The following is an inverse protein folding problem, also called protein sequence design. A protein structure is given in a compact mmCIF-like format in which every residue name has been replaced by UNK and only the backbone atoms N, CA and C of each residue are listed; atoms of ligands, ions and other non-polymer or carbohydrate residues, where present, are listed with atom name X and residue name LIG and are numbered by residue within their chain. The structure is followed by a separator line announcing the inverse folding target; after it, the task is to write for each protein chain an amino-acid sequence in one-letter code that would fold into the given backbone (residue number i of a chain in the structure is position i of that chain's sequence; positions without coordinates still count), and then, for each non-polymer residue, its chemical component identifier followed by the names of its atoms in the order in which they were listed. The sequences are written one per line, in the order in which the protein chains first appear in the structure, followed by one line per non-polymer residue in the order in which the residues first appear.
data_IF_832294227532
#
_entry.id   IF_832294227532
#
_cell.length_a   1.000
_cell.length_b   1.000
_cell.length_c   1.000
_cell.angle_alpha   90.00
_cell.angle_beta   90.00
_cell.angle_gamma   90.00
#
_symmetry.space_group_name_H-M   'P 1'
#
loop_
_entity.id
_entity.type
_entity.pdbx_description
1 polymer ?
#
# COMPACT_ATOMS: atom_id res chain seq x y z
N UNK A 1 22.31 0.65 25.02
CA UNK A 1 22.26 1.57 23.22
C UNK A 1 23.30 2.10 22.87
N UNK A 2 24.22 2.20 21.90
CA UNK A 2 25.47 2.97 21.50
C UNK A 2 25.41 4.86 21.19
N UNK A 3 25.62 5.46 21.41
CA UNK A 3 26.20 7.03 21.13
C UNK A 3 25.33 7.18 20.02
N UNK A 4 25.19 6.44 18.87
CA UNK A 4 25.15 6.37 17.18
C UNK A 4 23.42 6.38 17.38
N UNK A 5 23.27 5.47 17.96
CA UNK A 5 21.71 4.91 17.79
C UNK A 5 20.61 5.99 18.58
N UNK A 6 21.16 6.67 19.58
CA UNK A 6 21.00 7.42 20.29
C UNK A 6 20.66 8.58 19.33
N UNK A 7 21.25 9.12 18.70
CA UNK A 7 21.37 10.31 17.60
C UNK A 7 21.08 10.04 16.17
N UNK A 8 20.90 8.98 16.22
CA UNK A 8 20.24 8.57 14.63
C UNK A 8 18.96 8.51 14.84
N UNK A 9 18.53 7.75 16.00
CA UNK A 9 17.15 6.49 16.46
C UNK A 9 17.05 5.52 15.50
N UNK A 10 18.25 5.06 15.07
CA UNK A 10 18.33 3.63 14.11
C UNK A 10 19.51 3.21 14.36
N UNK A 11 19.68 1.84 14.25
CA UNK A 11 21.00 1.30 14.39
C UNK A 11 21.88 1.33 12.84
N UNK A 12 23.44 1.40 12.50
CA UNK A 12 24.42 1.46 11.44
C UNK A 12 23.77 -0.06 10.63
N UNK A 13 23.18 -0.95 10.66
CA UNK A 13 22.37 -1.59 9.72
C UNK A 13 21.29 -0.58 8.90
N UNK A 14 20.47 -0.09 9.49
CA UNK A 14 19.54 0.88 8.81
C UNK A 14 20.37 2.11 7.99
N UNK A 15 21.34 2.62 8.87
CA UNK A 15 22.00 3.62 7.87
C UNK A 15 23.10 3.34 6.64
N UNK A 16 23.54 1.92 6.79
CA UNK A 16 24.08 1.58 5.56
C UNK A 16 23.02 0.96 4.57
N UNK A 17 21.57 0.26 4.94
CA UNK A 17 20.54 0.32 3.86
C UNK A 17 19.99 1.53 3.23
N UNK A 18 20.05 2.59 3.57
CA UNK A 18 19.30 3.67 3.64
C UNK A 18 20.40 4.49 1.93
N UNK A 19 22.01 4.24 2.76
CA UNK A 19 23.31 4.68 1.73
C UNK A 19 23.36 3.92 0.64
N UNK A 20 22.75 2.91 0.56
CA UNK A 20 22.51 2.02 -0.64
C UNK A 20 21.79 2.09 -1.42
N UNK A 21 20.27 2.20 -0.63
CA UNK A 21 19.60 2.63 -1.19
C UNK A 21 18.97 4.04 -1.91
N UNK A 22 19.38 4.77 -1.51
CA UNK A 22 19.41 6.54 -1.97
C UNK A 22 20.68 6.87 -3.59
N UNK A 23 21.28 5.68 -3.69
CA UNK A 23 21.75 5.71 -5.26
C UNK A 23 20.77 4.94 -6.06
N UNK A 24 20.32 4.23 -5.08
CA UNK A 24 19.53 3.05 -6.20
C UNK A 24 18.33 3.97 -6.64
N UNK A 25 17.35 4.34 -5.24
CA UNK A 25 16.61 5.50 -6.17
C UNK A 25 16.83 6.44 -7.49
N UNK A 26 18.24 7.72 -6.59
CA UNK A 26 18.55 8.30 -7.66
C UNK A 26 18.60 7.89 -8.67
N UNK A 27 19.13 6.65 -9.75
CA UNK A 27 19.95 6.11 -10.43
C UNK A 27 17.78 6.19 -11.16
N UNK A 28 17.20 5.30 -10.62
CA UNK A 28 15.59 5.04 -10.74
C UNK A 28 14.66 6.31 -11.51
N UNK A 29 14.78 7.57 -10.64
CA UNK A 29 14.48 8.86 -11.07
C UNK A 29 14.74 8.90 -12.32
N UNK A 30 16.24 8.83 -12.23
CA UNK A 30 17.25 9.64 -13.87
C UNK A 30 16.71 8.74 -14.83
N UNK A 31 16.57 7.98 -14.42
CA UNK A 31 15.88 6.83 -15.96
C UNK A 31 14.32 7.25 -16.13
N UNK A 32 13.57 8.17 -15.40
CA UNK A 32 12.88 8.72 -16.09
C UNK A 32 12.74 9.96 -17.09
N UNK A 33 14.24 10.66 -17.01
CA UNK A 33 14.75 11.61 -18.09
C UNK A 33 15.05 11.05 -19.46
N UNK A 34 15.11 9.66 -19.14
CA UNK A 34 15.33 9.02 -20.91
C UNK A 34 14.34 8.72 -21.37
N UNK A 35 12.89 8.82 -20.79
CA UNK A 35 11.27 8.57 -21.61
C UNK A 35 10.85 9.44 -22.23
N UNK A 36 9.82 9.25 -23.50
CA UNK A 36 9.66 10.73 -24.02
C UNK A 36 8.27 11.16 -23.19
N UNK A 37 7.89 10.97 -21.93
CA UNK A 37 6.72 11.55 -21.90
C UNK A 37 6.89 11.93 -20.02
N UNK A 38 8.61 12.38 -19.89
CA UNK A 38 9.34 12.31 -18.80
C UNK A 38 8.11 13.59 -17.71
N UNK A 39 7.99 14.51 -18.64
CA UNK A 39 6.75 15.82 -17.94
C UNK A 39 5.42 15.10 -17.29
N UNK A 40 4.72 13.97 -17.84
CA UNK A 40 3.56 13.78 -17.55
C UNK A 40 3.82 12.53 -16.56
N UNK A 41 5.07 11.52 -16.52
CA UNK A 41 5.64 10.83 -15.14
C UNK A 41 5.53 11.90 -14.06
N UNK A 42 6.59 13.00 -13.78
CA UNK A 42 6.63 13.43 -12.71
C UNK A 42 5.28 14.35 -12.47
N UNK A 43 4.82 14.59 -13.10
CA UNK A 43 3.38 14.99 -12.75
C UNK A 43 2.53 13.80 -12.09
N UNK A 44 2.24 12.81 -12.24
CA UNK A 44 1.20 11.91 -11.45
C UNK A 44 2.52 11.31 -10.46
N UNK A 45 3.56 11.24 -10.39
CA UNK A 45 4.78 11.14 -9.23
C UNK A 45 4.08 12.36 -8.38
N UNK A 46 4.95 13.46 -8.40
CA UNK A 46 4.47 14.57 -7.63
C UNK A 46 3.19 14.20 -7.40
N UNK A 47 2.02 14.47 -7.64
CA UNK A 47 0.35 14.66 -8.06
C UNK A 47 -0.03 13.00 -6.63
N UNK A 48 0.60 11.69 -6.44
CA UNK A 48 1.05 10.45 -5.91
C UNK A 48 1.25 11.15 -4.89
N UNK A 49 2.61 11.59 -4.53
CA UNK A 49 2.76 12.37 -3.53
C UNK A 49 2.02 13.40 -2.42
N UNK A 50 1.72 14.17 -3.49
CA UNK A 50 0.55 15.35 -2.71
C UNK A 50 -0.93 14.59 -2.27
N UNK A 51 -1.07 13.61 -3.08
CA UNK A 51 -2.32 12.76 -2.62
C UNK A 51 -2.30 11.80 -1.20
N UNK A 52 -0.60 11.39 -1.32
CA UNK A 52 -0.74 10.21 -0.21
C UNK A 52 -0.49 11.28 1.12
N UNK A 53 0.09 12.17 0.80
CA UNK A 53 1.15 12.94 2.20
C UNK A 53 -0.47 13.92 2.42
N UNK A 54 -1.49 14.89 2.13
CA UNK A 54 -2.34 15.61 1.75
C UNK A 54 -3.64 14.82 2.50
N UNK A 55 -3.58 14.26 1.62
CA UNK A 55 -5.17 13.29 1.37
C UNK A 55 -5.54 11.65 2.38
N UNK A 56 -4.39 11.13 1.59
CA UNK A 56 -4.57 9.58 2.45
C UNK A 56 -4.21 9.76 3.80
N UNK A 57 -3.08 9.78 3.97
CA UNK A 57 -2.29 10.28 5.49
C UNK A 57 -3.81 10.90 6.45
N UNK A 58 -4.15 11.77 6.59
CA UNK A 58 -5.16 12.52 7.16
C UNK A 58 -6.01 11.48 7.09
N UNK A 59 -6.49 10.96 5.95
CA UNK A 59 -7.88 10.51 6.12
C UNK A 59 -7.86 9.15 6.82
N UNK A 60 -6.24 8.53 6.82
CA UNK A 60 -6.08 7.15 7.58
C UNK A 60 -5.96 7.43 9.05
N UNK A 61 -5.45 8.32 9.11
CA UNK A 61 -5.34 8.94 10.59
C UNK A 61 -6.39 8.92 11.28
N UNK A 62 -7.67 9.72 10.49
CA UNK A 62 -9.15 10.19 11.10
C UNK A 62 -9.68 8.53 11.50
N UNK A 63 -9.48 7.79 10.37
CA UNK A 63 -10.32 6.24 10.38
C UNK A 63 -10.00 5.54 11.61
N UNK A 64 -8.27 5.52 11.96
CA UNK A 64 -7.99 4.62 12.73
C UNK A 64 -8.38 5.25 14.29
N UNK A 65 -8.16 6.76 14.10
CA UNK A 65 -9.04 7.28 15.55
C UNK A 65 -10.38 6.67 15.75
N UNK A 66 -11.46 6.44 14.75
CA UNK A 66 -12.46 6.57 14.15
C UNK A 66 -12.66 5.41 15.22
N UNK A 67 -11.90 4.31 14.52
CA UNK A 67 -11.73 2.64 15.04
C UNK A 67 -11.52 2.22 16.48
N UNK A 68 -10.86 3.33 17.02
CA UNK A 68 -9.92 3.10 17.90
C UNK A 68 -11.26 3.47 19.20
N UNK A 69 -12.69 4.19 18.76
CA UNK A 69 -12.94 4.42 19.87
C UNK A 69 -14.37 3.43 19.75
N UNK A 70 -14.37 2.34 18.42
CA UNK A 70 -15.69 1.46 18.39
C UNK A 70 -14.94 0.16 18.69
N UNK A 71 -13.73 0.06 18.55
CA UNK A 71 -13.63 -1.54 18.27
C UNK A 71 -12.44 -1.41 19.81
N UNK A 72 -12.76 -3.21 20.69
CA UNK A 72 -11.51 -3.22 21.69
C UNK A 72 -9.99 -3.01 21.18
N UNK A 73 -9.12 -2.53 22.01
CA UNK A 73 -7.84 -1.98 21.56
C UNK A 73 -7.19 -3.83 21.07
N UNK A 74 -7.45 -4.45 21.52
CA UNK A 74 -7.06 -6.28 20.94
C UNK A 74 -7.74 -5.93 19.41
N UNK A 75 -9.08 -5.78 19.21
CA UNK A 75 -10.00 -5.87 17.89
C UNK A 75 -9.20 -5.16 16.36
N UNK A 76 -8.64 -3.78 16.77
CA UNK A 76 -7.93 -2.66 15.92
C UNK A 76 -7.11 -3.18 15.13
N UNK A 77 -6.42 -3.66 15.37
CA UNK A 77 -5.29 -4.73 13.95
C UNK A 77 -5.93 -5.30 13.35
N UNK A 78 -7.07 -6.48 13.51
CA UNK A 78 -7.68 -7.20 13.05
C UNK A 78 -8.89 -6.79 11.76
N UNK A 79 -9.28 -5.15 11.86
CA UNK A 79 -9.68 -5.27 11.11
C UNK A 79 -8.88 -3.70 10.15
N UNK A 80 -7.91 -3.11 10.42
CA UNK A 80 -7.06 -2.35 10.14
C UNK A 80 -6.16 -2.70 8.93
N UNK A 81 -5.61 -4.34 9.21
CA UNK A 81 -4.57 -5.06 8.84
C UNK A 81 -5.50 -5.59 7.19
N UNK A 82 -7.06 -6.15 7.39
CA UNK A 82 -7.10 -6.46 5.66
C UNK A 82 -7.95 -5.32 5.26
N UNK A 83 -8.04 -4.31 6.32
CA UNK A 83 -8.80 -3.01 5.60
C UNK A 83 -7.44 -2.36 4.50
N UNK A 84 -6.45 -2.27 5.11
CA UNK A 84 -4.93 -1.74 4.53
C UNK A 84 -5.02 -2.39 3.19
N UNK A 85 -4.90 -3.61 3.50
CA UNK A 85 -4.19 -4.67 2.17
C UNK A 85 -5.28 -4.47 1.05
N UNK A 86 -6.58 -4.37 1.19
CA UNK A 86 -7.75 -4.52 0.56
C UNK A 86 -7.32 -3.02 -0.26
N UNK A 87 -7.08 -2.05 0.27
CA UNK A 87 -6.90 -0.52 -0.37
C UNK A 87 -6.24 -0.63 -1.48
N UNK A 88 -4.76 -0.94 -0.71
CA UNK A 88 -3.89 -1.24 -1.74
C UNK A 88 -3.81 -2.01 -2.82
N UNK A 89 -4.57 -3.55 -2.49
CA UNK A 89 -5.26 -4.10 -3.63
C UNK A 89 -6.00 -3.50 -4.88
N UNK A 90 -7.44 -2.33 -4.20
CA UNK A 90 -7.91 -1.23 -5.08
C UNK A 90 -6.91 -0.48 -5.75
N UNK A 91 -5.72 0.12 -5.10
CA UNK A 91 -4.76 1.31 -5.56
C UNK A 91 -4.59 0.48 -6.75
N UNK A 92 -3.91 -0.07 -6.38
CA UNK A 92 -2.36 -1.50 -7.50
C UNK A 92 -3.18 -1.71 -8.68
N UNK A 93 -4.38 -2.25 -8.62
CA UNK A 93 -6.05 -2.55 -9.76
C UNK A 93 -6.97 -1.97 -10.05
N UNK A 94 -6.22 -0.66 -9.80
CA UNK A 94 -7.54 0.42 -10.02
C UNK A 94 -8.24 0.53 -11.35
N UNK A 95 -7.05 0.38 -12.09
CA UNK A 95 -7.18 0.56 -13.83
C UNK A 95 -7.81 -0.57 -14.20
N UNK A 96 -7.54 -1.80 -13.73
CA UNK A 96 -8.73 -3.09 -14.24
C UNK A 96 -9.72 -2.54 -13.28
N UNK A 97 -10.38 -2.63 -12.29
CA UNK A 97 -10.89 -2.38 -11.80
C UNK A 97 -12.05 -1.53 -12.55
N UNK A 98 -11.79 -0.07 -13.14
CA UNK A 98 -12.29 0.80 -13.65
C UNK A 98 -12.72 0.60 -15.19
N UNK A 99 -12.07 -0.41 -15.35
CA UNK A 99 -12.77 -0.92 -17.18
C UNK A 99 -11.31 -0.75 -17.86
N UNK A 100 -10.06 0.14 -17.10
CA UNK A 100 -9.64 0.01 -17.81
C UNK A 100 -8.18 -0.06 -18.81
N UNK A 101 -7.73 -0.21 -19.54
CA UNK A 101 -6.37 -0.99 -20.20
C UNK A 101 -6.68 -2.68 -20.86
N UNK A 102 -8.16 -2.89 -20.61
CA UNK A 102 -8.42 -4.06 -21.25
C UNK A 102 -8.13 -4.63 -22.60
N UNK A 103 -8.50 -3.59 -23.43
CA UNK A 103 -8.25 -3.37 -24.26
C UNK A 103 -6.41 -3.98 -25.22
N UNK A 104 -5.87 -2.95 -24.48
CA UNK A 104 -4.31 -3.21 -24.57
C UNK A 104 -3.53 -4.39 -24.00
N UNK A 105 -4.34 -4.69 -22.83
CA UNK A 105 -4.15 -6.11 -22.50
C UNK A 105 -4.72 -7.42 -23.19
N UNK A 106 -5.63 -7.39 -23.56
CA UNK A 106 -6.34 -8.35 -25.01
C UNK A 106 -4.91 -8.41 -25.66
N UNK A 107 -4.99 -7.07 -26.41
CA UNK A 107 -3.98 -7.00 -27.65
C UNK A 107 -2.66 -7.83 -27.08
N UNK A 108 -1.93 -7.74 -25.81
CA UNK A 108 -0.76 -8.45 -25.95
C UNK A 108 -0.70 -9.85 -25.26
N UNK A 109 -1.66 -10.02 -24.29
CA UNK A 109 -1.91 -11.55 -23.44
C UNK A 109 -2.98 -12.12 -24.30
N UNK A 110 -3.47 -11.92 -25.13
CA UNK A 110 -4.82 -12.59 -25.67
C UNK A 110 -6.26 -12.47 -24.74
N UNK A 111 -5.93 -12.82 -23.51
CA UNK A 111 -6.85 -12.62 -22.58
C UNK A 111 -7.45 -11.30 -22.09
N UNK A 112 -8.74 -11.18 -21.71
CA UNK A 112 -9.54 -9.62 -21.13
C UNK A 112 -9.16 -9.83 -19.23
N UNK A 113 -9.33 -9.36 -18.85
CA UNK A 113 -9.92 -8.70 -17.33
C UNK A 113 -11.20 -9.62 -17.03
N UNK A 114 -11.32 -10.85 -16.64
CA UNK A 114 -12.26 -11.14 -16.25
C UNK A 114 -12.67 -10.72 -14.84
N UNK A 115 -14.08 -10.11 -14.42
CA UNK A 115 -14.84 -9.80 -13.15
C UNK A 115 -13.39 -9.06 -12.12
N UNK A 116 -12.73 -8.28 -12.77
CA UNK A 116 -11.89 -7.47 -11.44
C UNK A 116 -12.35 -6.87 -10.29
N UNK A 117 -14.02 -6.50 -10.41
CA UNK A 117 -14.57 -5.94 -9.13
C UNK A 117 -14.59 -7.36 -8.19
N UNK A 118 -15.40 -8.45 -8.96
CA UNK A 118 -15.74 -9.66 -7.53
C UNK A 118 -14.52 -10.43 -7.73
N UNK A 119 -13.28 -10.78 -8.34
CA UNK A 119 -11.65 -10.66 -7.86
C UNK A 119 -11.37 -10.03 -6.85
N UNK A 120 -11.44 -8.69 -6.70
CA UNK A 120 -11.16 -7.91 -5.35
C UNK A 120 -12.21 -8.12 -4.47
N UNK A 121 -13.29 -8.06 -4.60
CA UNK A 121 -14.21 -8.11 -3.21
C UNK A 121 -13.66 -9.84 -2.57
N UNK A 122 -13.88 -10.94 -3.24
CA UNK A 122 -13.50 -12.24 -3.14
C UNK A 122 -12.16 -11.91 -1.95
N UNK A 123 -11.21 -11.62 -2.86
CA UNK A 123 -10.19 -11.12 -1.90
C UNK A 123 -10.14 -10.86 -0.33
N UNK A 124 -10.93 -9.63 -0.62
CA UNK A 124 -11.02 -8.70 0.63
C UNK A 124 -11.75 -9.38 2.06
N UNK A 125 -13.07 -10.05 1.00
CA UNK A 125 -13.76 -10.69 2.33
C UNK A 125 -12.82 -12.06 2.58
N UNK A 126 -11.80 -12.72 1.76
CA UNK A 126 -10.36 -14.01 1.84
C UNK A 126 -9.85 -12.67 3.55
N UNK A 127 -9.36 -11.73 2.96
CA UNK A 127 -8.62 -11.31 4.12
C UNK A 127 -9.37 -11.15 5.36
N UNK A 128 -10.68 -10.24 5.81
CA UNK A 128 -11.31 -10.13 6.88
C UNK A 128 -11.84 -11.24 7.67
N UNK A 129 -11.99 -12.83 6.39
CA UNK A 129 -12.02 -13.90 7.16
C UNK A 129 -11.20 -14.60 7.90
N UNK A 130 -10.04 -14.85 6.78
CA UNK A 130 -8.70 -14.80 7.86
C UNK A 130 -8.61 -14.20 9.18
N UNK A 131 -8.47 -12.80 9.08
CA UNK A 131 -8.05 -11.91 9.93
C UNK A 131 -9.55 -11.78 11.65
N UNK A 132 -10.14 -12.32 11.39
CA UNK A 132 -11.62 -12.95 11.99
C UNK A 132 -11.37 -14.25 12.64
N UNK A 133 -10.86 -15.50 11.86
CA UNK A 133 -10.41 -16.57 12.34
C UNK A 133 -9.04 -16.33 13.78
N UNK A 134 -9.11 -15.40 12.96
CA UNK A 134 -7.02 -15.51 14.35
C UNK A 134 -7.17 -14.78 15.23
N UNK A 135 -8.13 -13.61 15.08
CA UNK A 135 -8.82 -13.00 16.46
C UNK A 135 -9.27 -14.39 17.44
N UNK A 136 -10.63 -14.75 16.37
CA UNK A 136 -11.30 -16.13 17.46
C UNK A 136 -10.39 -16.99 18.37
N UNK A 137 -9.36 -17.27 17.07
CA UNK A 137 -8.70 -18.37 17.89
C UNK A 137 -7.28 -17.60 19.14
N UNK A 138 -7.04 -16.59 18.70
CA UNK A 138 -6.06 -15.78 20.02
C UNK A 138 -6.86 -15.81 21.31
N UNK A 139 -8.12 -15.05 21.08
CA UNK A 139 -8.92 -14.68 22.12
C UNK A 139 -9.52 -16.15 23.00
N UNK A 140 -9.14 -17.14 22.47
CA UNK A 140 -9.88 -18.98 22.82
C UNK A 140 -8.78 -19.05 24.00
N UNK A 141 -7.43 -18.76 23.01
CA UNK A 141 -5.75 -19.50 23.32
C UNK A 141 -5.11 -18.54 25.30
N UNK A 142 -5.99 -17.74 25.34
CA UNK A 142 -5.73 -16.08 26.33
C UNK A 142 -6.71 -16.10 27.31
#
# INVERSE_FOLDING_TARGET
MSRFARSYGAGPVHLIAHLALLPLAAWALLQIFAVDNTGRILLWLAGAVIAHDLILLPLYSVLDRAARRVLPGSAVNYVRIPLGLALLLALVYLPQIAGKGDAQFRRVSGQGFDAPVERWLLATAALFAISGVVLVVRRRRG
#
